data_IF_284515576016
#
_entry.id   IF_284515576016
#
_cell.length_a   1.000
_cell.length_b   1.000
_cell.length_c   1.000
_cell.angle_alpha   90.00
_cell.angle_beta   90.00
_cell.angle_gamma   90.00
#
_symmetry.space_group_name_H-M   'P 1'
#
loop_
_entity.id
_entity.type
_entity.pdbx_description
1 polymer ?
#
# COMPACT_ATOMS: atom_id res chain seq x y z
N UNK A 1 14.16 -4.06 62.95
CA UNK A 1 14.23 -3.44 62.17
C UNK A 1 14.47 -3.96 60.41
N UNK A 2 13.51 -3.40 59.67
CA UNK A 2 13.75 -3.50 58.17
C UNK A 2 14.67 -4.96 57.13
N UNK A 3 14.11 -5.21 56.25
CA UNK A 3 13.03 -4.40 55.12
C UNK A 3 12.86 -5.57 53.71
N UNK A 4 11.40 -5.61 53.18
CA UNK A 4 11.14 -6.12 52.85
C UNK A 4 11.27 -5.47 51.24
N UNK A 5 11.74 -5.25 50.19
CA UNK A 5 12.35 -4.95 48.89
C UNK A 5 11.23 -6.02 48.21
N UNK A 6 10.12 -5.59 47.87
CA UNK A 6 9.31 -6.13 46.83
C UNK A 6 9.96 -5.48 45.53
N UNK A 7 10.45 -6.53 44.73
CA UNK A 7 10.75 -5.74 43.11
C UNK A 7 9.69 -6.45 42.32
N UNK A 8 8.77 -5.22 42.19
CA UNK A 8 7.91 -5.55 41.32
C UNK A 8 8.27 -4.89 39.76
N UNK A 9 8.67 -6.47 38.73
CA UNK A 9 8.75 -6.39 37.27
C UNK A 9 7.56 -6.08 37.26
N UNK A 10 7.52 -4.80 36.55
CA UNK A 10 6.32 -4.48 35.54
C UNK A 10 6.53 -4.94 33.82
N UNK A 11 6.19 -6.04 34.16
CA UNK A 11 6.18 -6.83 32.44
C UNK A 11 4.80 -5.61 31.75
N UNK A 12 5.60 -4.89 30.46
CA UNK A 12 5.16 -4.80 29.39
C UNK A 12 4.71 -5.38 28.36
N UNK A 13 3.40 -5.45 28.02
CA UNK A 13 3.07 -6.18 27.13
C UNK A 13 3.70 -6.01 25.85
N UNK A 14 3.74 -6.46 25.06
CA UNK A 14 4.04 -6.22 23.68
C UNK A 14 2.61 -5.88 23.01
N UNK A 15 2.24 -4.17 23.19
CA UNK A 15 1.61 -4.12 22.21
C UNK A 15 1.85 -3.81 20.81
N UNK A 16 3.17 -4.15 20.16
CA UNK A 16 3.56 -4.20 18.98
C UNK A 16 3.45 -5.36 17.71
N UNK A 17 2.57 -6.21 18.34
CA UNK A 17 2.66 -7.60 17.30
C UNK A 17 0.88 -7.89 16.54
N UNK A 18 0.26 -6.91 17.11
CA UNK A 18 -0.53 -7.44 17.43
C UNK A 18 -1.67 -7.06 15.79
N UNK A 19 -0.96 -6.25 15.04
CA UNK A 19 -1.38 -5.44 13.70
C UNK A 19 -0.66 -6.35 12.38
N UNK A 20 0.80 -6.73 12.81
CA UNK A 20 1.49 -7.77 11.57
C UNK A 20 0.60 -8.86 10.99
N UNK A 21 -0.26 -9.47 11.06
CA UNK A 21 -1.37 -10.30 10.58
C UNK A 21 -2.47 -9.89 9.96
N UNK A 22 -2.76 -8.42 9.89
CA UNK A 22 -3.81 -7.79 9.69
C UNK A 22 -4.13 -8.13 8.08
N UNK A 23 -5.45 -8.93 7.54
CA UNK A 23 -5.88 -9.64 6.80
C UNK A 23 -5.95 -8.58 5.66
N UNK A 24 -6.19 -8.73 4.39
CA UNK A 24 -6.04 -7.38 3.42
C UNK A 24 -7.55 -6.69 3.11
N UNK A 25 -7.68 -5.94 2.45
CA UNK A 25 -9.06 -5.45 2.46
C UNK A 25 -9.66 -6.07 1.68
N UNK A 26 -10.89 -6.39 2.02
CA UNK A 26 -12.31 -7.10 1.15
C UNK A 26 -12.69 -6.85 -0.07
N UNK A 27 -12.19 -5.10 -0.65
CA UNK A 27 -12.92 -4.85 -2.03
C UNK A 27 -11.37 -3.70 -2.46
N UNK A 28 -11.48 -3.42 -3.47
CA UNK A 28 -10.57 -2.55 -4.11
C UNK A 28 -10.60 -1.41 -3.42
N UNK A 29 -9.23 -1.09 -2.89
CA UNK A 29 -9.04 0.66 -1.82
C UNK A 29 -9.58 1.63 -2.20
N UNK A 30 -9.39 1.33 -4.30
CA UNK A 30 -10.27 2.91 -4.62
C UNK A 30 -11.88 2.59 -4.79
N UNK A 31 -11.94 1.83 -4.06
CA UNK A 31 -13.92 1.72 -3.82
C UNK A 31 -14.59 1.91 -3.03
N UNK A 32 -13.36 2.01 -2.01
CA UNK A 32 -13.88 2.22 -0.67
C UNK A 32 -13.78 3.44 -0.22
N UNK A 33 -14.88 4.04 0.32
CA UNK A 33 -14.93 5.89 0.82
C UNK A 33 -13.76 5.99 1.91
N UNK A 34 -13.25 7.27 1.91
CA UNK A 34 -12.40 7.88 3.16
C UNK A 34 -12.69 7.44 4.65
N UNK A 35 -13.70 7.32 4.73
CA UNK A 35 -14.21 6.98 5.58
C UNK A 35 -14.32 5.41 6.21
N UNK A 36 -13.84 4.46 5.04
CA UNK A 36 -13.95 2.69 5.06
C UNK A 36 -12.41 2.49 5.37
N UNK A 37 -11.80 3.25 4.57
CA UNK A 37 -10.24 3.75 4.34
C UNK A 37 -9.56 4.05 5.65
N UNK A 38 -10.00 5.40 6.25
CA UNK A 38 -9.61 5.38 7.69
C UNK A 38 -9.82 4.13 9.06
N UNK A 39 -11.00 4.00 8.82
CA UNK A 39 -11.20 2.88 10.16
C UNK A 39 -10.70 1.70 9.65
N UNK A 40 -10.07 1.24 8.41
CA UNK A 40 -9.19 0.09 8.24
C UNK A 40 -7.73 0.51 8.52
N UNK A 41 -7.52 1.21 8.25
CA UNK A 41 -6.09 2.03 8.67
C UNK A 41 -5.94 2.07 9.96
N UNK A 42 -7.24 2.68 10.48
CA UNK A 42 -6.73 2.40 12.51
C UNK A 42 -5.84 1.56 12.78
N UNK A 43 -5.08 1.96 14.11
CA UNK A 43 -4.32 0.59 14.49
C UNK A 43 -3.16 -0.08 13.35
N UNK A 44 -2.92 0.48 12.35
CA UNK A 44 -1.84 -0.08 11.18
C UNK A 44 -1.11 1.28 11.39
N UNK A 45 0.37 0.73 11.65
CA UNK A 45 1.31 0.99 11.02
C UNK A 45 1.98 2.27 9.00
N UNK A 46 1.70 3.13 9.34
CA UNK A 46 2.62 3.36 7.99
C UNK A 46 2.72 2.63 7.09
N UNK A 47 3.53 1.67 7.78
CA UNK A 47 4.69 0.99 6.53
C UNK A 47 4.04 -0.65 6.74
N UNK A 48 3.25 -0.58 7.14
CA UNK A 48 2.50 -1.91 6.81
C UNK A 48 1.88 -2.55 5.62
N UNK A 49 2.88 -3.63 5.21
CA UNK A 49 2.03 -3.90 3.59
C UNK A 49 0.69 -3.36 3.65
N UNK A 50 -0.57 -3.50 4.14
CA UNK A 50 -1.70 -3.42 3.90
C UNK A 50 -2.29 -2.28 4.11
N UNK A 51 -1.71 -1.63 4.18
CA UNK A 51 -1.73 0.09 5.08
C UNK A 51 -1.94 0.59 3.50
N UNK A 52 -3.33 1.71 3.40
CA UNK A 52 -3.79 1.93 2.54
C UNK A 52 -3.58 3.73 1.94
N UNK A 53 -3.06 3.65 1.29
CA UNK A 53 -2.22 5.58 0.46
C UNK A 53 -3.32 5.44 -0.46
N UNK A 54 -4.17 6.69 -0.38
CA UNK A 54 -4.41 7.31 -1.56
C UNK A 54 -3.64 8.51 -1.87
N UNK A 55 -3.64 8.61 -3.24
CA UNK A 55 -3.04 9.91 -4.18
C UNK A 55 -3.54 10.35 -4.99
N UNK A 56 -4.03 11.97 -4.80
CA UNK A 56 -4.82 12.28 -5.77
C UNK A 56 -4.19 12.55 -7.39
N UNK A 57 -5.12 11.97 -8.71
CA UNK A 57 -4.15 12.31 -9.59
C UNK A 57 -4.72 13.92 -10.21
N UNK A 58 -3.68 14.73 -10.51
CA UNK A 58 -3.97 15.58 -11.41
C UNK A 58 -4.76 15.18 -13.02
N UNK A 59 -6.15 15.76 -13.68
CA UNK A 59 -6.10 15.15 -14.63
C UNK A 59 -5.82 17.17 -14.95
N UNK A 60 -5.56 17.17 -16.38
CA UNK A 60 -5.64 18.40 -17.02
C UNK A 60 -7.04 18.66 -17.96
N UNK A 61 -7.60 19.63 -17.21
CA UNK A 61 -8.82 20.22 -17.59
C UNK A 61 -9.65 21.09 -16.42
N UNK A 62 -10.12 22.07 -16.66
CA UNK A 62 -10.59 23.52 -15.82
C UNK A 62 -12.05 22.48 -15.04
N UNK A 63 -12.86 21.46 -15.77
CA UNK A 63 -14.65 21.12 -15.14
C UNK A 63 -13.75 19.53 -14.98
N UNK A 64 -12.57 18.99 -14.84
CA UNK A 64 -12.35 17.61 -14.67
C UNK A 64 -12.21 17.29 -13.11
N UNK A 65 -13.49 16.03 -12.43
CA UNK A 65 -12.97 16.12 -11.38
C UNK A 65 -12.10 15.50 -10.82
N UNK A 66 -11.24 15.76 -10.09
CA UNK A 66 -9.62 15.39 -9.32
C UNK A 66 -10.23 13.50 -9.56
N UNK A 67 -9.34 12.84 -10.61
CA UNK A 67 -9.45 11.77 -10.11
C UNK A 67 -8.19 10.94 -8.57
N UNK A 68 -8.51 10.13 -7.70
CA UNK A 68 -7.79 9.65 -6.95
C UNK A 68 -7.69 8.09 -7.21
N UNK A 69 -6.48 7.41 -6.87
CA UNK A 69 -6.28 6.35 -6.98
C UNK A 69 -5.87 5.71 -5.63
N UNK A 70 -6.46 5.01 -5.22
CA UNK A 70 -6.32 4.40 -3.70
C UNK A 70 -5.41 3.31 -3.76
N UNK A 71 -4.94 2.63 -2.84
CA UNK A 71 -3.66 1.27 -2.73
C UNK A 71 -3.39 0.46 -1.67
N UNK A 72 -2.90 -0.63 -1.34
CA UNK A 72 -1.93 -0.73 -0.18
C UNK A 72 -0.78 -0.51 -0.41
N UNK A 73 0.13 -0.82 0.40
CA UNK A 73 1.76 -0.29 0.34
C UNK A 73 2.30 -1.32 -0.59
N UNK A 74 1.94 -2.30 -0.55
CA UNK A 74 1.95 -3.55 -0.92
C UNK A 74 1.98 -3.41 -2.48
N UNK A 75 0.66 -3.11 -3.23
CA UNK A 75 0.16 -2.95 -4.27
C UNK A 75 0.67 -1.48 -4.50
N UNK A 76 1.04 -1.02 -4.09
CA UNK A 76 1.94 0.14 -4.71
C UNK A 76 3.07 -0.06 -5.26
N UNK A 77 4.16 -0.81 -4.36
CA UNK A 77 5.63 -1.40 -4.86
C UNK A 77 5.38 -2.05 -5.87
N UNK A 78 4.11 -3.00 -6.17
CA UNK A 78 4.23 -4.13 -7.53
C UNK A 78 3.51 -3.03 -8.63
N UNK A 79 3.30 -2.25 -8.42
CA UNK A 79 2.23 -1.00 -9.60
C UNK A 79 3.84 -0.38 -9.80
N UNK A 80 4.54 -0.05 -9.03
CA UNK A 80 5.88 0.96 -9.78
C UNK A 80 6.64 -0.20 -10.17
N UNK A 81 6.70 -1.86 -9.64
CA UNK A 81 7.44 -2.20 -10.70
C UNK A 81 7.11 -2.79 -11.97
N UNK A 82 5.58 -2.93 -12.46
CA UNK A 82 5.11 -3.21 -12.82
C UNK A 82 4.68 -1.92 -14.05
N UNK A 83 5.04 -1.02 -13.66
CA UNK A 83 5.07 0.09 -14.50
C UNK A 83 6.62 0.31 -15.14
N UNK A 84 7.47 0.06 -14.38
CA UNK A 84 8.87 -0.15 -14.92
C UNK A 84 8.70 -1.01 -16.10
N UNK A 85 8.57 -2.06 -15.87
CA UNK A 85 8.48 -2.95 -16.87
C UNK A 85 7.78 -2.57 -18.07
N UNK A 86 6.67 -2.33 -17.72
CA UNK A 86 6.10 -1.83 -19.31
C UNK A 86 6.35 -0.54 -19.89
N UNK A 87 6.89 0.02 -19.37
CA UNK A 87 8.01 1.33 -20.08
C UNK A 87 9.00 0.41 -20.81
N UNK A 88 9.80 -0.47 -20.27
CA UNK A 88 10.64 -0.92 -21.12
C UNK A 88 10.06 -1.79 -22.20
N UNK A 89 9.58 -3.08 -22.07
CA UNK A 89 8.60 -3.52 -22.54
C UNK A 89 8.04 -2.71 -23.93
N UNK A 90 7.30 -1.18 -23.61
CA UNK A 90 7.24 -0.26 -24.28
C UNK A 90 8.16 0.08 -25.48
N UNK A 91 9.45 0.58 -24.96
CA UNK A 91 10.43 0.68 -25.89
C UNK A 91 11.03 -0.13 -26.57
N UNK A 92 10.96 -1.56 -26.24
CA UNK A 92 11.41 -2.38 -26.94
C UNK A 92 10.45 -2.72 -28.52
N UNK A 93 9.16 -2.91 -27.92
CA UNK A 93 8.74 -2.73 -29.13
C UNK A 93 8.20 -1.98 -29.82
N UNK A 94 8.71 -0.83 -29.62
CA UNK A 94 8.62 0.69 -30.38
C UNK A 94 9.98 0.56 -31.79
N UNK A 95 11.11 -0.42 -30.65
CA UNK A 95 12.89 -0.28 -31.07
C UNK A 95 12.98 -1.91 -32.20
N UNK A 96 12.20 -2.50 -32.04
CA UNK A 96 12.00 -3.81 -32.70
C UNK A 96 11.91 -3.85 -33.83
N UNK A 97 12.82 -4.38 -35.52
CA UNK A 97 12.32 -4.27 -36.51
C UNK A 97 10.99 -5.21 -36.58
N UNK A 98 10.48 -5.31 -37.75
CA UNK A 98 9.24 -6.29 -37.94
C UNK A 98 10.14 -7.82 -38.43
N UNK A 99 10.07 -8.81 -37.74
CA UNK A 99 10.35 -9.72 -37.96
C UNK A 99 9.54 -10.66 -38.70
N UNK A 100 10.05 -10.89 -40.11
CA UNK A 100 8.59 -11.80 -40.62
C UNK A 100 8.87 -13.34 -40.33
N UNK A 101 8.09 -13.69 -39.48
CA UNK A 101 8.30 -15.11 -38.91
C UNK A 101 7.03 -15.81 -40.20
N UNK A 102 7.65 -16.02 -41.15
CA UNK A 102 7.29 -17.22 -42.23
C UNK A 102 7.57 -18.60 -41.44
N UNK A 103 6.37 -19.46 -41.20
CA UNK A 103 6.48 -20.83 -40.72
C UNK A 103 6.06 -21.62 -41.98
#
# INVERSE_FOLDING_TARGET
MMNFVAIMLFAAAPAAEANADRAPPARAPSEMTNAEIKAYNDGLAMTHPHYIKCRKIEEIGSWVKKARVCRTNEQWKQAWAQGNQNARDTAEAMTRAPVNSSN
#
